data_IF_011161807841
#
_entry.id   IF_011161807841
#
_cell.length_a   1.000
_cell.length_b   1.000
_cell.length_c   1.000
_cell.angle_alpha   90.00
_cell.angle_beta   90.00
_cell.angle_gamma   90.00
#
_symmetry.space_group_name_H-M   'P 1'
#
loop_
_entity.id
_entity.type
_entity.pdbx_description
1 polymer ?
#
# COMPACT_ATOMS: atom_id res chain seq x y z
N UNK A 1 -10.23 -1.46 16.54
CA UNK A 1 -9.12 -1.54 15.80
C UNK A 1 -9.29 0.01 14.51
N UNK A 2 -8.10 0.19 14.58
CA UNK A 2 -7.64 1.41 12.82
C UNK A 2 -7.76 2.46 13.21
N UNK A 3 -7.38 3.26 13.97
CA UNK A 3 -7.00 4.78 14.72
C UNK A 3 -6.40 5.50 14.07
N UNK A 4 -5.33 4.79 13.91
CA UNK A 4 -3.71 5.96 12.75
C UNK A 4 -3.03 5.21 11.54
N UNK A 5 -3.97 4.57 10.78
CA UNK A 5 -3.59 3.63 9.79
C UNK A 5 -3.68 4.58 8.02
N UNK A 6 -4.17 5.88 8.85
CA UNK A 6 -4.05 7.14 7.46
C UNK A 6 -2.47 7.30 7.74
N UNK A 7 -2.42 7.58 9.06
CA UNK A 7 -0.71 8.50 9.43
C UNK A 7 0.09 7.65 9.00
N UNK A 8 -0.29 6.12 9.48
CA UNK A 8 1.07 5.23 9.29
C UNK A 8 1.28 5.22 7.76
N UNK A 9 0.04 5.14 6.65
CA UNK A 9 0.27 4.87 5.37
C UNK A 9 0.88 6.29 5.00
N UNK A 10 0.75 7.41 5.21
CA UNK A 10 1.13 8.23 5.16
C UNK A 10 2.65 8.83 5.13
N UNK A 11 3.36 8.71 6.42
CA UNK A 11 4.60 8.08 7.18
C UNK A 11 5.45 6.98 5.88
N UNK A 12 4.79 6.08 5.84
CA UNK A 12 5.19 5.01 5.10
C UNK A 12 5.54 5.68 3.54
N UNK A 13 4.89 6.27 2.37
CA UNK A 13 5.15 6.71 1.41
C UNK A 13 6.01 7.96 1.73
N UNK A 14 5.51 8.90 2.85
CA UNK A 14 6.88 10.12 2.84
C UNK A 14 8.17 9.43 2.92
N UNK A 15 8.28 8.46 3.88
CA UNK A 15 9.54 7.93 3.64
C UNK A 15 10.25 7.05 2.37
N UNK A 16 8.95 6.37 1.67
CA UNK A 16 9.66 6.04 0.00
C UNK A 16 10.23 7.05 -0.59
N UNK A 17 9.47 8.14 -0.56
CA UNK A 17 9.86 9.52 -1.68
C UNK A 17 10.78 10.12 -0.83
N UNK A 18 11.29 10.36 0.27
CA UNK A 18 12.75 10.85 0.78
C UNK A 18 13.79 9.45 0.28
N UNK A 19 13.18 8.31 -0.13
CA UNK A 19 14.30 7.10 -0.41
C UNK A 19 14.56 7.30 -1.88
N UNK A 20 13.56 7.28 -2.47
CA UNK A 20 13.04 7.27 -4.34
C UNK A 20 12.40 8.72 -4.30
N UNK A 21 13.21 9.74 -4.27
CA UNK A 21 11.80 10.76 -4.87
C UNK A 21 11.61 10.80 -6.41
N UNK A 22 11.98 9.63 -7.15
CA UNK A 22 11.53 9.86 -8.52
C UNK A 22 9.96 8.80 -8.81
N UNK A 23 9.85 8.19 -7.31
CA UNK A 23 9.14 7.42 -7.22
C UNK A 23 7.53 8.62 -7.32
N UNK A 24 7.65 9.49 -6.59
CA UNK A 24 6.92 10.50 -6.82
C UNK A 24 5.79 10.81 -8.10
N UNK A 25 6.89 10.68 -9.16
CA UNK A 25 6.26 10.71 -10.21
C UNK A 25 5.57 9.91 -11.26
N UNK A 26 5.58 8.43 -10.38
CA UNK A 26 4.51 7.86 -10.58
C UNK A 26 3.16 8.00 -10.59
N UNK A 27 3.20 8.53 -9.27
CA UNK A 27 1.58 9.05 -9.20
C UNK A 27 1.17 10.55 -10.15
N UNK A 28 0.45 10.42 -10.61
CA UNK A 28 -0.46 11.22 -11.37
C UNK A 28 -0.60 12.81 -10.45
N UNK A 29 -1.43 12.17 -9.36
CA UNK A 29 -1.81 13.22 -8.43
C UNK A 29 -1.23 14.15 -7.76
N UNK A 30 0.36 13.33 -7.81
CA UNK A 30 1.81 14.37 -7.27
C UNK A 30 2.13 15.20 -8.26
N UNK A 31 2.58 14.50 -9.37
CA UNK A 31 2.73 15.72 -10.74
C UNK A 31 3.30 17.06 -10.51
N UNK A 32 1.69 17.71 -10.42
CA UNK A 32 1.44 19.14 -10.67
C UNK A 32 0.88 19.15 -9.48
N UNK A 33 0.44 18.72 -8.43
CA UNK A 33 0.18 18.99 -6.90
C UNK A 33 1.38 20.48 -6.23
N UNK A 34 0.44 21.70 -5.98
CA UNK A 34 1.24 22.55 -4.93
C UNK A 34 1.16 22.07 -3.97
N UNK A 35 0.37 20.90 -3.56
CA UNK A 35 0.05 20.45 -1.95
C UNK A 35 1.39 20.07 -1.53
N UNK A 36 1.60 20.27 0.02
CA UNK A 36 2.38 19.47 0.50
C UNK A 36 1.98 17.82 0.29
N UNK A 37 2.79 17.16 0.26
CA UNK A 37 2.63 15.62 0.37
C UNK A 37 2.18 15.20 1.87
N UNK A 38 2.44 15.69 2.65
CA UNK A 38 1.66 15.11 4.29
C UNK A 38 0.32 16.09 3.83
N UNK A 39 -0.59 17.00 3.99
CA UNK A 39 -1.57 17.73 3.73
C UNK A 39 -2.21 16.78 2.11
N UNK A 40 -1.57 16.25 1.08
CA UNK A 40 -2.41 16.02 -0.07
C UNK A 40 -3.30 15.19 0.56
N UNK A 41 -4.49 15.16 0.23
CA UNK A 41 -5.63 13.96 0.66
C UNK A 41 -5.91 12.68 -0.31
N UNK A 42 -5.40 13.05 -1.19
CA UNK A 42 -5.39 11.93 -2.92
C UNK A 42 -4.47 10.97 -2.08
N UNK A 43 -3.17 11.18 -1.70
CA UNK A 43 -1.95 10.37 -1.12
C UNK A 43 -2.20 9.99 0.19
N UNK A 44 -3.25 10.25 1.13
CA UNK A 44 -3.59 9.92 2.39
C UNK A 44 -4.65 8.77 2.20
N UNK A 45 -5.74 8.77 0.88
CA UNK A 45 -6.62 7.93 1.09
C UNK A 45 -5.94 6.73 0.26
N UNK A 46 -4.97 6.89 -0.83
CA UNK A 46 -4.16 6.26 -1.70
C UNK A 46 -3.27 4.72 -0.84
N UNK A 47 -2.88 5.54 0.42
CA UNK A 47 -1.87 4.50 1.25
C UNK A 47 -3.10 3.95 2.42
N UNK A 48 -3.91 4.91 2.29
CA UNK A 48 -4.54 3.55 3.55
C UNK A 48 -5.46 2.57 2.53
N UNK A 49 -5.95 2.34 1.00
CA UNK A 49 -5.66 1.61 0.48
C UNK A 49 -5.04 0.50 -0.17
N UNK A 50 -3.60 1.06 -0.06
CA UNK A 50 -2.55 0.30 -0.04
C UNK A 50 -2.37 -0.88 0.98
N UNK A 51 -2.35 -0.26 1.96
CA UNK A 51 -2.57 -1.03 3.38
C UNK A 51 -3.54 -1.90 4.08
N UNK A 52 -5.44 -1.81 3.19
CA UNK A 52 -6.40 -2.61 3.54
C UNK A 52 -5.87 -3.71 2.50
N UNK A 53 -5.81 -3.25 0.90
CA UNK A 53 -5.49 -4.55 0.33
C UNK A 53 -4.33 -5.39 0.89
N UNK A 54 -3.09 -4.70 1.36
CA UNK A 54 -1.89 -5.33 1.93
C UNK A 54 -2.35 -6.52 2.74
N UNK A 55 -2.85 -6.08 4.05
CA UNK A 55 -3.82 -6.44 4.85
C UNK A 55 -5.08 -7.95 4.56
N UNK A 56 -5.67 -7.42 3.42
CA UNK A 56 -6.52 -8.07 2.63
C UNK A 56 -5.99 -9.68 2.00
N UNK A 57 -4.83 -9.25 1.37
CA UNK A 57 -4.16 -10.48 0.61
C UNK A 57 -3.19 -11.32 2.10
N UNK A 58 -2.58 -10.65 2.85
CA UNK A 58 -2.39 -11.64 3.79
C UNK A 58 -3.11 -12.06 4.34
N UNK A 59 -4.75 -12.02 4.87
CA UNK A 59 -5.81 -12.46 5.27
C UNK A 59 -5.88 -13.69 4.56
N UNK A 60 -6.04 -13.26 3.32
CA UNK A 60 -6.63 -14.15 2.15
C UNK A 60 -5.54 -15.63 1.90
N UNK A 61 -3.90 -15.28 2.04
CA UNK A 61 -2.97 -15.92 2.32
C UNK A 61 -2.90 -16.67 3.14
N UNK A 62 -2.88 -16.24 4.14
CA UNK A 62 -2.61 -16.77 5.45
C UNK A 62 -3.95 -17.31 5.98
N UNK A 63 -5.40 -17.41 5.91
CA UNK A 63 -6.42 -18.13 6.34
C UNK A 63 -6.91 -19.43 5.35
N UNK A 64 -6.16 -19.26 3.79
CA UNK A 64 -6.49 -20.29 3.22
C UNK A 64 -5.73 -21.48 3.99
N UNK A 65 -6.46 -22.89 3.61
CA UNK A 65 -6.02 -24.09 4.23
C UNK A 65 -4.42 -24.73 3.90
N UNK A 66 -4.02 -24.92 3.88
CA UNK A 66 -2.61 -25.34 3.37
C UNK A 66 -3.02 -26.66 2.03
N UNK A 67 -2.33 -26.61 1.08
CA UNK A 67 -2.66 -27.37 0.30
C UNK A 67 -1.70 -28.68 0.73
N UNK A 68 -2.33 -30.52 0.70
CA UNK A 68 -2.16 -31.14 1.14
C UNK A 68 -0.79 -31.44 0.64
N UNK A 69 0.17 -31.05 -0.22
CA UNK A 69 1.63 -31.02 -0.55
C UNK A 69 2.24 -29.71 -0.09
N UNK A 70 1.95 -29.01 0.91
CA UNK A 70 2.88 -28.01 1.35
C UNK A 70 3.32 -27.25 1.01
N UNK A 71 3.36 -27.15 -0.94
CA UNK A 71 3.80 -25.99 -1.32
C UNK A 71 2.74 -24.65 -1.41
N UNK A 72 3.07 -23.44 -1.04
CA UNK A 72 2.21 -22.58 -0.76
C UNK A 72 1.98 -22.16 -2.19
N UNK A 73 0.92 -22.02 -2.75
CA UNK A 73 -0.42 -21.65 -4.12
C UNK A 73 -0.01 -20.59 -4.55
N UNK A 74 1.34 -20.09 -4.56
CA UNK A 74 1.45 -18.66 -5.26
C UNK A 74 1.09 -18.71 -6.75
N UNK A 75 0.47 -19.18 -7.07
CA UNK A 75 -0.34 -20.04 -8.23
C UNK A 75 -1.48 -19.09 -8.20
N UNK A 76 -2.54 -18.04 -7.36
CA UNK A 76 -3.41 -17.81 -7.71
C UNK A 76 -4.01 -15.92 -8.90
N UNK A 77 -2.99 -15.61 -8.89
CA UNK A 77 -2.39 -14.31 -9.94
C UNK A 77 -1.44 -14.38 -10.74
N UNK A 78 -1.83 -15.82 -12.16
CA UNK A 78 -1.30 -15.36 -13.33
C UNK A 78 -1.98 -14.22 -13.59
N UNK A 79 -1.67 -13.16 -13.64
CA UNK A 79 -1.85 -12.25 -14.65
C UNK A 79 -1.29 -12.26 -15.79
#
# INVERSE_FOLDING_TARGET
MKKNVGELGLKFFLKIFEIAPLTQKLFSFLKDSKVPLDKNPKLKSHAMTFFYFLFLFFMVVYSSPLPPNGLLKMTIYKI
#
